data_IF_223655207028
#
_entry.id   IF_223655207028
#
_cell.length_a   1.000
_cell.length_b   1.000
_cell.length_c   1.000
_cell.angle_alpha   90.00
_cell.angle_beta   90.00
_cell.angle_gamma   90.00
#
_symmetry.space_group_name_H-M   'P 1'
#
loop_
_entity.id
_entity.type
_entity.pdbx_description
1 polymer ?
#
# COMPACT_ATOMS: atom_id res chain seq x y z
N UNK A 1 36.95 51.81 35.89
CA UNK A 1 36.19 51.08 35.74
C UNK A 1 34.74 51.76 35.46
N UNK A 2 33.84 51.21 34.83
CA UNK A 2 32.61 51.17 34.77
C UNK A 2 31.94 52.39 34.72
N UNK A 3 31.62 53.55 32.83
CA UNK A 3 30.33 54.32 33.07
C UNK A 3 29.79 54.27 31.71
N UNK A 4 29.98 53.16 30.90
CA UNK A 4 29.38 52.79 29.68
C UNK A 4 28.54 51.93 29.39
N UNK A 5 28.18 51.42 30.39
CA UNK A 5 27.04 50.22 30.22
C UNK A 5 25.95 50.29 31.08
N UNK A 6 25.37 51.84 31.36
CA UNK A 6 23.96 51.66 32.11
C UNK A 6 23.29 52.26 31.00
N UNK A 7 23.39 52.90 29.79
CA UNK A 7 22.97 53.72 28.80
C UNK A 7 22.44 52.61 28.07
N UNK A 8 22.16 51.29 28.21
CA UNK A 8 21.57 50.54 26.87
C UNK A 8 20.25 49.27 27.41
N UNK A 9 20.01 49.78 29.24
CA UNK A 9 18.92 49.81 29.04
C UNK A 9 17.64 50.09 29.52
N UNK A 10 17.98 51.88 29.29
CA UNK A 10 16.85 52.55 30.29
C UNK A 10 15.92 53.25 28.94
N UNK A 11 16.27 52.93 27.61
CA UNK A 11 15.29 53.34 26.05
C UNK A 11 13.96 52.40 25.80
N UNK A 12 13.81 51.63 27.05
CA UNK A 12 12.42 50.61 27.07
C UNK A 12 11.18 51.03 27.53
N UNK A 13 11.33 52.55 28.03
CA UNK A 13 10.09 53.09 28.80
C UNK A 13 9.23 53.18 27.89
N UNK A 14 8.10 52.59 28.12
CA UNK A 14 6.69 53.15 27.48
C UNK A 14 6.08 54.38 28.04
N UNK A 15 5.88 55.54 27.27
CA UNK A 15 5.88 56.87 27.35
C UNK A 15 4.43 57.02 28.25
N UNK A 16 4.17 57.88 28.55
CA UNK A 16 3.08 57.64 29.30
C UNK A 16 1.76 57.85 28.67
N UNK A 17 1.93 58.74 27.41
CA UNK A 17 1.18 58.79 26.12
C UNK A 17 1.23 57.33 25.23
N UNK A 18 1.96 56.52 25.31
CA UNK A 18 1.54 54.77 25.29
C UNK A 18 1.08 54.36 26.00
N UNK A 19 0.25 54.45 27.70
CA UNK A 19 -0.25 53.73 28.46
C UNK A 19 -2.23 54.34 27.95
N UNK A 20 -2.54 53.49 27.97
CA UNK A 20 -3.92 53.77 27.71
C UNK A 20 -4.49 54.11 29.24
N UNK A 21 -5.61 55.01 28.54
CA UNK A 21 -6.15 56.03 29.43
C UNK A 21 -7.31 55.00 30.45
N UNK A 22 -7.82 53.97 30.18
CA UNK A 22 -8.33 52.68 30.94
C UNK A 22 -8.07 51.25 30.17
N UNK A 23 -7.67 50.73 31.29
CA UNK A 23 -7.34 49.31 31.32
C UNK A 23 -8.78 48.84 30.24
N UNK A 24 -8.29 47.80 28.61
CA UNK A 24 -9.00 47.71 27.58
C UNK A 24 -9.48 48.71 26.89
N UNK A 25 -9.28 49.59 26.99
CA UNK A 25 -8.95 50.42 25.67
C UNK A 25 -7.64 50.44 24.87
N UNK A 26 -7.22 50.29 23.50
CA UNK A 26 -6.54 50.56 22.97
C UNK A 26 -5.38 52.13 22.46
N UNK A 27 -4.32 52.16 22.93
CA UNK A 27 -3.53 53.57 22.46
C UNK A 27 -3.51 53.66 21.00
N UNK A 28 -4.30 54.75 20.23
CA UNK A 28 -4.56 54.46 18.26
C UNK A 28 -3.61 55.95 18.28
N UNK A 29 -2.30 55.80 17.43
CA UNK A 29 -1.47 56.40 17.41
C UNK A 29 -1.64 56.94 15.49
N UNK A 30 -1.36 58.33 15.46
CA UNK A 30 -1.55 59.15 14.14
C UNK A 30 -0.47 58.29 13.27
N UNK A 31 -0.01 57.38 13.75
CA UNK A 31 0.92 56.30 12.58
C UNK A 31 0.61 55.43 12.57
N UNK A 32 -0.56 54.76 13.25
CA UNK A 32 -1.30 53.53 13.30
C UNK A 32 -1.68 53.39 11.42
N UNK A 33 -1.65 52.51 11.00
CA UNK A 33 -2.33 51.89 9.63
C UNK A 33 -3.94 51.74 9.48
N UNK A 34 -4.30 51.67 10.75
CA UNK A 34 -5.64 51.62 11.07
C UNK A 34 -6.31 53.33 11.93
N UNK A 35 -5.38 54.01 11.28
CA UNK A 35 -6.22 55.64 12.50
C UNK A 35 -6.92 56.04 11.45
N UNK A 36 -7.88 56.45 11.85
CA UNK A 36 -8.97 57.34 11.22
C UNK A 36 -10.04 56.42 10.41
N UNK A 37 -9.65 55.05 10.19
CA UNK A 37 -10.65 53.95 9.52
C UNK A 37 -11.73 53.34 10.38
N UNK A 38 -12.98 53.21 9.81
CA UNK A 38 -13.64 52.12 10.70
C UNK A 38 -13.70 50.71 10.41
N UNK A 39 -14.10 50.15 11.17
CA UNK A 39 -14.04 48.32 11.59
C UNK A 39 -14.12 47.92 10.21
N UNK A 40 -15.61 48.30 9.32
CA UNK A 40 -15.74 47.62 8.09
C UNK A 40 -14.74 48.32 6.97
N UNK A 41 -13.90 48.97 7.23
CA UNK A 41 -13.20 49.84 6.24
C UNK A 41 -11.59 49.02 6.29
N UNK A 42 -11.92 48.40 7.42
CA UNK A 42 -10.42 48.11 8.17
C UNK A 42 -11.06 46.36 7.87
N UNK A 43 -11.71 45.77 7.74
CA UNK A 43 -12.67 44.37 7.23
C UNK A 43 -12.32 44.35 5.76
N UNK A 44 -12.90 45.49 4.56
CA UNK A 44 -12.96 45.68 3.49
C UNK A 44 -11.16 45.82 3.54
N UNK A 45 -10.76 46.18 3.49
CA UNK A 45 -8.99 46.28 3.37
C UNK A 45 -8.58 44.96 3.32
N UNK A 46 -8.14 44.08 4.45
CA UNK A 46 -8.06 42.91 5.19
C UNK A 46 -8.81 41.51 4.34
N UNK A 47 -9.98 41.73 3.52
CA UNK A 47 -10.50 41.06 2.43
C UNK A 47 -10.06 40.97 1.57
N UNK A 48 -9.71 42.46 0.50
CA UNK A 48 -9.17 43.19 -0.62
C UNK A 48 -7.53 42.01 -0.42
N UNK A 49 -6.75 42.69 0.53
CA UNK A 49 -5.62 41.72 0.58
C UNK A 49 -5.65 40.19 0.39
N UNK A 50 -6.50 39.71 1.40
CA UNK A 50 -7.02 38.16 1.45
C UNK A 50 -6.80 37.76 0.03
N UNK A 51 -7.74 38.48 -0.67
CA UNK A 51 -8.37 37.96 -2.41
C UNK A 51 -7.20 37.94 -3.20
N UNK A 52 -6.45 39.44 -2.89
CA UNK A 52 -5.22 39.64 -3.63
C UNK A 52 -4.15 38.38 -3.48
N UNK A 53 -3.92 38.28 -1.83
CA UNK A 53 -2.77 36.90 -2.49
C UNK A 53 -3.35 35.74 -2.52
N UNK A 54 -4.53 35.52 -2.60
CA UNK A 54 -5.46 34.26 -3.17
C UNK A 54 -5.17 34.18 -4.64
N UNK A 55 -5.63 35.10 -4.98
CA UNK A 55 -5.74 34.80 -6.54
C UNK A 55 -5.23 34.43 -7.21
N UNK A 56 -3.27 34.57 -7.03
CA UNK A 56 -2.34 33.64 -7.51
C UNK A 56 -2.74 32.42 -7.29
N UNK A 57 -3.54 31.63 -6.06
CA UNK A 57 -2.94 30.52 -6.20
C UNK A 57 -4.91 30.17 -6.46
N UNK A 58 -5.57 30.94 -7.35
CA UNK A 58 -7.17 30.75 -8.13
C UNK A 58 -7.46 29.19 -8.63
N UNK A 59 -6.55 28.82 -9.57
CA UNK A 59 -6.50 27.93 -10.37
C UNK A 59 -6.23 26.32 -9.26
N UNK A 60 -5.40 26.62 -8.00
CA UNK A 60 -5.38 25.88 -6.88
C UNK A 60 -6.79 24.98 -6.17
N UNK A 61 -7.13 26.53 -5.89
CA UNK A 61 -8.72 26.65 -5.04
C UNK A 61 -9.59 25.94 -6.39
N UNK A 62 -9.50 25.92 -7.30
CA UNK A 62 -10.41 25.63 -8.61
C UNK A 62 -10.43 24.32 -8.60
N UNK A 63 -9.25 23.33 -7.37
CA UNK A 63 -9.10 21.88 -7.16
C UNK A 63 -10.08 21.42 -6.20
N UNK A 64 -11.71 20.49 -6.71
CA UNK A 64 -12.44 19.77 -5.78
C UNK A 64 -11.67 18.98 -4.98
N UNK A 65 -11.67 19.43 -3.66
CA UNK A 65 -11.33 18.45 -2.55
C UNK A 65 -11.77 17.16 -2.48
N UNK A 66 -10.68 15.90 -2.90
CA UNK A 66 -11.14 14.79 -3.21
C UNK A 66 -11.08 14.41 -1.65
N UNK A 67 -12.20 14.34 -1.04
CA UNK A 67 -12.83 13.49 0.35
C UNK A 67 -12.23 12.04 0.77
N UNK A 68 -11.23 11.50 -0.27
CA UNK A 68 -11.21 10.29 -0.16
C UNK A 68 -9.49 9.94 1.03
N UNK A 69 -10.01 9.53 2.23
CA UNK A 69 -9.18 9.55 2.93
C UNK A 69 -8.56 8.58 2.90
N UNK A 70 -8.06 7.79 1.83
CA UNK A 70 -7.46 6.81 1.50
C UNK A 70 -6.51 6.46 0.50
N UNK A 71 -5.52 7.77 0.12
CA UNK A 71 -4.63 7.79 -0.96
C UNK A 71 -3.10 7.26 -1.10
N UNK A 72 -2.72 7.34 0.38
CA UNK A 72 -1.41 6.87 0.57
C UNK A 72 -0.73 6.15 2.20
N UNK A 73 -1.93 5.26 2.49
CA UNK A 73 -0.88 4.51 4.26
C UNK A 73 -1.76 3.48 4.11
N UNK A 74 -0.51 2.64 3.50
CA UNK A 74 -0.63 1.36 4.15
C UNK A 74 0.62 1.12 4.41
N UNK A 75 1.14 1.33 5.82
CA UNK A 75 1.61 0.89 7.07
C UNK A 75 2.51 -0.36 6.99
N UNK A 76 3.55 -1.01 6.63
CA UNK A 76 3.61 -2.08 6.51
C UNK A 76 3.75 -2.54 4.61
N UNK A 77 4.20 -1.79 3.83
CA UNK A 77 4.53 -2.39 2.55
C UNK A 77 5.62 -2.75 2.06
N UNK A 78 5.66 -4.36 1.94
CA UNK A 78 5.90 -4.87 0.62
C UNK A 78 6.24 -4.64 -0.61
N UNK A 79 6.44 -3.98 -1.56
CA UNK A 79 6.71 -3.46 -2.79
C UNK A 79 6.45 -4.66 -3.80
N UNK A 80 5.26 -4.57 -3.82
CA UNK A 80 4.23 -5.68 -4.86
C UNK A 80 3.44 -4.76 -6.35
N UNK A 81 3.69 -5.30 -7.16
CA UNK A 81 2.75 -4.52 -8.57
C UNK A 81 1.19 -5.02 -8.11
N UNK A 82 1.10 -5.68 -6.75
CA UNK A 82 -0.54 -6.34 -6.97
C UNK A 82 -0.62 -5.76 -5.43
N UNK A 83 -0.03 -4.69 -5.03
CA UNK A 83 -0.42 -3.91 -3.38
C UNK A 83 -1.05 -2.42 -3.90
N UNK A 84 -0.69 -2.05 -4.88
CA UNK A 84 -1.17 -0.68 -5.72
C UNK A 84 -2.43 -0.23 -5.33
N UNK A 85 -2.73 1.28 -5.09
CA UNK A 85 -4.74 1.84 -5.38
C UNK A 85 -4.79 1.42 -6.48
N UNK A 86 -3.92 1.75 -7.59
CA UNK A 86 -4.56 1.35 -8.94
C UNK A 86 -5.17 -0.43 -9.21
N UNK A 87 -4.22 -1.16 -8.93
CA UNK A 87 -4.61 -2.29 -9.14
C UNK A 87 -5.89 -2.90 -8.19
N UNK A 88 -6.20 -2.51 -6.96
CA UNK A 88 -7.27 -2.32 -6.16
C UNK A 88 -8.61 -2.17 -6.86
N UNK A 89 -8.43 -0.60 -7.64
CA UNK A 89 -9.49 -0.35 -8.24
C UNK A 89 -9.59 -0.76 -9.42
N UNK A 90 -8.74 -1.35 -10.22
CA UNK A 90 -8.99 -1.95 -11.54
C UNK A 90 -9.49 -3.59 -11.21
N UNK A 91 -9.31 -4.01 -10.06
CA UNK A 91 -9.75 -5.44 -10.02
C UNK A 91 -10.76 -5.35 -9.07
N UNK A 92 -11.10 -4.42 -8.45
CA UNK A 92 -12.15 -4.12 -7.21
C UNK A 92 -13.53 -5.18 -7.47
N UNK A 93 -14.01 -5.53 -8.62
CA UNK A 93 -15.32 -6.74 -9.27
C UNK A 93 -14.93 -7.77 -8.41
N UNK A 94 -13.08 -8.39 -8.87
CA UNK A 94 -13.07 -9.50 -8.42
C UNK A 94 -11.47 -9.72 -8.28
N UNK A 95 -11.30 -10.03 -6.71
CA UNK A 95 -10.12 -10.21 -5.78
C UNK A 95 -9.32 -10.80 -6.27
N UNK A 96 -8.01 -10.58 -6.64
CA UNK A 96 -6.96 -10.96 -6.91
C UNK A 96 -6.48 -12.68 -6.09
N UNK A 97 -6.59 -13.63 -6.86
CA UNK A 97 -6.57 -14.90 -5.95
C UNK A 97 -5.29 -15.45 -6.14
N UNK A 98 -4.69 -15.14 -5.48
CA UNK A 98 -3.10 -15.75 -5.49
C UNK A 98 -2.54 -17.20 -5.20
N UNK A 99 -3.76 -17.77 -4.94
CA UNK A 99 -3.56 -19.18 -5.11
C UNK A 99 -4.07 -19.66 -6.06
N UNK A 100 -4.81 -18.96 -6.99
CA UNK A 100 -5.42 -19.55 -8.41
C UNK A 100 -3.93 -19.30 -9.08
N UNK A 101 -3.29 -18.16 -8.92
CA UNK A 101 -2.24 -17.56 -9.63
C UNK A 101 -1.22 -18.26 -9.51
N UNK A 102 -0.78 -19.18 -8.27
CA UNK A 102 0.35 -19.60 -7.57
C UNK A 102 0.31 -21.26 -8.77
N UNK A 103 -1.22 -21.43 -8.92
CA UNK A 103 -2.00 -23.12 -8.91
C UNK A 103 -1.13 -22.68 -10.63
N UNK A 104 -1.63 -21.71 -11.89
CA UNK A 104 -1.63 -21.35 -13.37
C UNK A 104 0.57 -21.40 -12.91
N UNK A 105 1.37 -20.73 -12.41
CA UNK A 105 2.26 -20.74 -12.84
C UNK A 105 2.63 -22.61 -12.33
N UNK A 106 2.45 -22.75 -11.30
CA UNK A 106 3.10 -24.63 -11.25
C UNK A 106 2.84 -25.42 -12.57
N UNK A 107 1.18 -25.01 -13.42
CA UNK A 107 0.89 -25.70 -14.03
C UNK A 107 2.17 -25.38 -15.41
N UNK A 108 2.26 -24.01 -15.96
CA UNK A 108 3.05 -23.51 -16.60
C UNK A 108 4.76 -24.43 -16.46
N UNK A 109 5.03 -24.50 -15.35
CA UNK A 109 6.43 -25.15 -15.14
C UNK A 109 5.99 -26.70 -15.60
N UNK A 110 5.08 -27.07 -15.05
CA UNK A 110 5.34 -28.61 -15.80
C UNK A 110 5.11 -28.65 -17.08
N UNK A 111 4.27 -27.98 -17.70
CA UNK A 111 4.41 -27.64 -19.48
C UNK A 111 5.42 -27.81 -19.98
N UNK A 112 6.41 -27.00 -19.04
CA UNK A 112 7.85 -26.73 -19.43
C UNK A 112 8.46 -27.52 -19.67
N UNK A 113 8.68 -28.05 -18.84
CA UNK A 113 9.30 -29.47 -18.28
C UNK A 113 9.14 -30.43 -18.71
N UNK A 114 7.57 -30.49 -19.52
CA UNK A 114 6.76 -31.54 -20.19
C UNK A 114 7.07 -31.17 -21.65
N UNK A 115 7.48 -30.14 -22.50
CA UNK A 115 8.29 -29.89 -23.81
C UNK A 115 9.54 -30.03 -23.47
N UNK A 116 10.34 -29.51 -22.65
CA UNK A 116 11.91 -30.25 -22.70
C UNK A 116 12.14 -31.37 -22.85
N UNK A 117 10.95 -32.49 -21.89
CA UNK A 117 11.26 -33.74 -22.20
C UNK A 117 11.35 -34.35 -23.60
N UNK A 118 9.98 -33.95 -24.30
CA UNK A 118 9.98 -34.22 -25.85
C UNK A 118 11.33 -33.64 -26.62
N UNK A 119 11.97 -32.30 -26.21
CA UNK A 119 12.63 -31.77 -27.29
C UNK A 119 14.35 -32.32 -27.05
N UNK A 120 14.45 -32.78 -25.59
CA UNK A 120 15.84 -33.55 -25.40
C UNK A 120 15.91 -35.00 -26.16
N UNK A 121 17.47 -35.31 -26.94
CA UNK A 121 17.11 -36.34 -27.30
C UNK A 121 18.04 -37.50 -27.23
N UNK A 122 18.88 -37.04 -25.44
CA UNK A 122 19.73 -38.08 -24.79
C UNK A 122 18.70 -38.76 -23.81
N UNK A 123 18.89 -39.34 -23.55
CA UNK A 123 18.09 -40.71 -22.57
C UNK A 123 18.05 -39.92 -21.09
N UNK A 124 19.65 -39.46 -20.69
CA UNK A 124 19.77 -39.44 -19.43
C UNK A 124 18.94 -38.01 -19.19
N UNK A 125 18.89 -37.08 -20.18
CA UNK A 125 18.20 -35.58 -19.58
C UNK A 125 17.00 -35.86 -19.52
N UNK A 126 16.14 -36.85 -21.10
CA UNK A 126 15.21 -37.24 -20.53
C UNK A 126 14.46 -37.89 -19.34
N UNK A 127 15.20 -38.59 -18.65
CA UNK A 127 15.09 -39.55 -17.06
C UNK A 127 15.73 -38.05 -15.82
N UNK A 128 16.33 -36.83 -16.28
CA UNK A 128 16.24 -36.14 -15.31
C UNK A 128 15.30 -35.05 -15.57
N UNK A 129 14.81 -34.50 -16.57
CA UNK A 129 13.66 -33.71 -16.65
C UNK A 129 12.37 -34.44 -15.98
N UNK A 130 12.31 -35.71 -15.99
CA UNK A 130 11.12 -36.36 -16.12
C UNK A 130 11.25 -36.16 -14.39
N UNK A 131 12.31 -37.03 -13.49
CA UNK A 131 12.69 -36.58 -12.10
C UNK A 131 12.47 -35.58 -11.34
N UNK A 132 12.98 -33.90 -11.98
CA UNK A 132 12.50 -32.95 -11.83
C UNK A 132 10.35 -33.02 -11.66
N UNK A 133 10.03 -32.91 -12.50
CA UNK A 133 8.86 -33.38 -12.98
C UNK A 133 7.98 -34.02 -11.17
N UNK A 134 8.42 -34.95 -11.38
CA UNK A 134 8.18 -35.56 -9.94
C UNK A 134 8.34 -35.11 -8.95
N UNK A 135 9.36 -34.62 -8.38
CA UNK A 135 9.94 -33.56 -7.53
C UNK A 135 9.00 -32.23 -7.28
N UNK A 136 8.93 -31.83 -8.33
CA UNK A 136 8.21 -30.58 -8.69
C UNK A 136 6.68 -30.75 -8.08
N UNK A 137 6.32 -32.14 -8.33
CA UNK A 137 4.88 -32.07 -8.08
C UNK A 137 4.93 -32.85 -6.32
N UNK A 138 5.55 -33.32 -6.16
CA UNK A 138 5.77 -34.00 -5.15
C UNK A 138 5.88 -32.84 -3.61
N UNK A 139 7.03 -32.18 -3.70
CA UNK A 139 6.56 -30.94 -3.45
C UNK A 139 5.71 -30.26 -3.09
N UNK A 140 5.25 -29.90 -4.02
CA UNK A 140 3.65 -28.49 -4.26
C UNK A 140 3.22 -29.45 -3.77
N UNK A 141 2.15 -30.61 -3.98
CA UNK A 141 1.24 -31.30 -3.48
C UNK A 141 0.83 -32.76 -2.54
N UNK A 142 2.37 -33.78 -3.02
CA UNK A 142 2.42 -34.68 -2.07
C UNK A 142 2.75 -34.59 -1.05
N UNK A 143 3.80 -34.13 -0.29
CA UNK A 143 4.23 -34.02 0.59
C UNK A 143 3.40 -33.28 2.07
N UNK A 144 2.16 -32.21 0.74
CA UNK A 144 1.02 -31.82 1.76
C UNK A 144 -0.09 -32.19 1.86
N UNK A 145 0.06 -33.32 0.94
CA UNK A 145 -0.95 -34.62 1.32
C UNK A 145 -0.90 -35.40 2.38
N UNK A 146 0.53 -36.11 1.86
CA UNK A 146 0.96 -37.04 3.22
C UNK A 146 0.91 -36.43 4.99
N UNK A 147 1.28 -35.16 4.84
CA UNK A 147 1.21 -33.90 6.39
C UNK A 147 -0.55 -34.19 6.47
N UNK A 148 -1.24 -34.19 5.95
CA UNK A 148 -2.62 -33.93 6.08
C UNK A 148 -3.05 -35.50 6.29
N UNK A 149 -2.85 -36.37 5.97
CA UNK A 149 -2.98 -37.77 6.10
C UNK A 149 -2.60 -38.11 7.86
N UNK A 150 -1.35 -37.79 7.66
CA UNK A 150 -0.42 -38.23 8.94
C UNK A 150 -1.30 -37.53 10.05
N UNK A 151 -1.86 -35.91 10.16
CA UNK A 151 -2.18 -35.37 11.03
C UNK A 151 -3.42 -36.14 10.92
N UNK A 152 -4.25 -36.88 10.42
CA UNK A 152 -5.41 -37.15 10.48
C UNK A 152 -5.61 -38.46 11.42
N UNK A 153 -4.57 -39.64 11.27
CA UNK A 153 -3.90 -40.21 12.09
C UNK A 153 -3.44 -40.40 13.28
N UNK A 154 -2.84 -38.82 13.78
CA UNK A 154 -2.13 -38.47 15.00
C UNK A 154 -3.61 -38.32 15.70
N UNK A 155 -4.25 -37.77 14.82
CA UNK A 155 -5.48 -36.31 16.19
C UNK A 155 -6.74 -36.58 15.12
N UNK A 156 -7.06 -37.47 15.16
CA UNK A 156 -8.52 -37.79 14.64
C UNK A 156 -10.06 -36.79 15.35
N UNK A 157 -9.70 -36.76 16.26
CA UNK A 157 -10.56 -36.14 17.21
C UNK A 157 -10.34 -34.55 17.03
N UNK A 158 -9.62 -33.75 16.33
CA UNK A 158 -9.16 -32.62 17.26
C UNK A 158 -9.50 -31.86 15.34
N UNK A 159 -9.85 -32.87 14.13
CA UNK A 159 -9.76 -32.54 13.29
C UNK A 159 -10.84 -32.51 12.40
N UNK A 160 -11.44 -31.63 11.76
CA UNK A 160 -13.01 -31.59 11.08
C UNK A 160 -12.58 -32.22 10.12
N UNK A 161 -13.04 -33.47 9.87
CA UNK A 161 -12.65 -34.55 8.96
C UNK A 161 -13.23 -34.65 7.35
N UNK A 162 -14.34 -33.81 7.29
CA UNK A 162 -15.08 -33.05 6.26
C UNK A 162 -14.09 -32.13 5.25
N UNK A 163 -13.55 -30.93 6.10
CA UNK A 163 -12.95 -30.32 5.86
C UNK A 163 -11.52 -30.82 5.00
N UNK A 164 -10.57 -31.60 5.59
CA UNK A 164 -9.80 -32.11 4.91
C UNK A 164 -10.14 -33.29 4.07
N UNK A 165 -11.11 -33.98 4.17
CA UNK A 165 -11.30 -34.84 2.73
C UNK A 165 -11.46 -33.55 1.74
N UNK A 166 -12.33 -32.48 1.59
CA UNK A 166 -12.35 -31.63 0.69
C UNK A 166 -10.65 -30.94 0.04
N UNK A 167 -10.47 -30.97 1.20
CA UNK A 167 -8.49 -30.10 1.13
C UNK A 167 -7.75 -31.39 0.06
N UNK A 168 -7.75 -32.48 0.75
CA UNK A 168 -7.40 -33.79 -0.55
C UNK A 168 -7.84 -34.11 -1.22
N UNK A 169 -9.20 -34.28 -2.06
CA UNK A 169 -9.76 -33.71 -2.99
C UNK A 169 -9.15 -33.25 -3.76
N UNK A 170 -8.89 -31.53 -3.52
CA UNK A 170 -8.48 -30.52 -4.19
C UNK A 170 -6.80 -30.65 -4.47
N UNK A 171 -6.09 -31.02 -3.29
CA UNK A 171 -4.71 -31.68 -4.00
C UNK A 171 -4.74 -32.87 -4.72
N UNK A 172 -5.23 -33.85 -4.71
CA UNK A 172 -5.36 -34.78 -5.47
C UNK A 172 -6.01 -34.56 -7.43
N UNK A 173 -6.88 -33.70 -7.28
CA UNK A 173 -7.56 -32.96 -8.59
C UNK A 173 -6.09 -32.26 -9.10
N UNK A 174 -5.20 -31.56 -8.77
CA UNK A 174 -4.54 -31.14 -9.08
C UNK A 174 -3.46 -31.54 -9.40
N UNK A 175 -2.85 -32.42 -8.75
CA UNK A 175 -1.92 -33.75 -9.06
C UNK A 175 -2.33 -34.17 -10.48
N UNK A 176 -3.88 -34.98 -10.61
CA UNK A 176 -3.99 -34.97 -11.63
C UNK A 176 -3.86 -33.96 -12.83
N UNK A 177 -4.28 -33.03 -12.70
CA UNK A 177 -4.18 -32.05 -13.98
C UNK A 177 -2.76 -32.26 -14.25
N UNK A 178 -1.68 -31.56 -13.07
CA UNK A 178 -0.59 -32.35 -13.48
C UNK A 178 0.06 -33.14 -14.46
N UNK A 179 -0.60 -34.13 -14.25
CA UNK A 179 -0.86 -35.54 -14.98
C UNK A 179 -1.20 -35.44 -16.16
N UNK A 180 -2.02 -34.82 -16.49
CA UNK A 180 -2.82 -35.06 -17.92
C UNK A 180 -1.81 -33.86 -18.43
N UNK A 181 -1.47 -32.45 -18.15
CA UNK A 181 -0.72 -31.88 -19.37
C UNK A 181 0.43 -32.66 -19.52
N UNK A 182 1.38 -33.18 -18.31
CA UNK A 182 2.54 -34.02 -18.50
C UNK A 182 2.60 -34.78 -19.39
N UNK A 183 1.29 -35.38 -19.67
CA UNK A 183 0.69 -36.69 -20.89
C UNK A 183 0.47 -36.15 -22.28
N UNK A 184 -0.08 -34.66 -22.13
CA UNK A 184 -0.59 -33.97 -23.19
C UNK A 184 0.76 -33.28 -24.26
N UNK A 185 1.83 -33.10 -23.53
CA UNK A 185 2.85 -32.50 -24.04
C UNK A 185 4.32 -33.34 -24.14
N UNK A 186 4.50 -34.31 -23.14
CA UNK A 186 5.64 -35.17 -23.09
C UNK A 186 5.15 -36.08 -24.39
N UNK A 187 5.51 -36.06 -25.92
CA UNK A 187 6.07 -37.14 -26.78
C UNK A 187 6.70 -37.89 -25.85
N UNK A 188 6.34 -39.46 -26.48
CA UNK A 188 7.38 -40.23 -26.24
C UNK A 188 7.26 -40.84 -25.14
N UNK A 189 6.31 -41.18 -24.52
CA UNK A 189 5.66 -42.73 -23.49
C UNK A 189 4.76 -43.11 -24.53
#
# INVERSE_FOLDING_TARGET
MNQKYINIHVDRCIEEEDLPVRASLKVIRKNDPDYGLTADEINDRNEFIRCYMLSELGPLLLIPEENDKEDFIIEDYYESAFNTNDFYRLHKPKPYNGYHYRLKQIFEKVKDLAIMHSCISHQEGKHNTRQRYKSLVDNEFRDEAAILLDTLKKYPQWVDRKKLAIRLAKLNSNIKKCSEIWKAYAFWE
#
